data_IF_396587480760
#
_entry.id   IF_396587480760
#
_cell.length_a   1.000
_cell.length_b   1.000
_cell.length_c   1.000
_cell.angle_alpha   90.00
_cell.angle_beta   90.00
_cell.angle_gamma   90.00
#
_symmetry.space_group_name_H-M   'P 1'
#
loop_
_entity.id
_entity.type
_entity.pdbx_description
1 polymer ?
#
# COMPACT_ATOMS: atom_id res chain seq x y z
N UNK A 1 0.55 11.82 13.42
CA UNK A 1 0.28 12.28 11.78
C UNK A 1 -0.89 11.72 11.14
N UNK A 2 -1.81 11.97 11.02
CA UNK A 2 -2.91 11.37 10.00
C UNK A 2 -2.11 11.07 8.63
N UNK A 3 -2.96 9.59 8.40
CA UNK A 3 -2.72 9.13 7.45
C UNK A 3 -2.39 9.62 5.71
N UNK A 4 -3.82 10.67 5.84
CA UNK A 4 -3.32 11.59 4.99
C UNK A 4 -2.32 12.92 5.07
N UNK A 5 -1.88 12.87 5.92
CA UNK A 5 -0.42 14.03 6.48
C UNK A 5 0.92 13.26 5.68
N UNK A 6 0.48 12.09 5.64
CA UNK A 6 1.52 11.21 4.86
C UNK A 6 1.93 11.33 3.42
N UNK A 7 0.61 10.88 3.11
CA UNK A 7 0.75 10.82 1.35
C UNK A 7 0.93 12.56 0.66
N UNK A 8 0.33 13.83 1.40
CA UNK A 8 0.99 15.16 0.93
C UNK A 8 2.34 15.44 1.56
N UNK A 9 2.90 14.51 2.67
CA UNK A 9 4.44 14.60 2.64
C UNK A 9 5.09 14.09 1.40
N UNK A 10 4.73 12.78 0.67
CA UNK A 10 5.50 11.82 -0.04
C UNK A 10 4.86 13.06 -1.28
N UNK A 11 4.09 13.61 -1.80
CA UNK A 11 3.73 14.64 -3.26
C UNK A 11 4.72 15.92 -2.89
N UNK A 12 5.01 16.29 -1.47
CA UNK A 12 6.37 17.32 -1.00
C UNK A 12 7.38 17.16 -1.51
N UNK A 13 7.74 15.76 -0.68
CA UNK A 13 9.40 14.93 -1.37
C UNK A 13 9.38 14.96 -2.57
N UNK A 14 8.46 14.55 -3.29
CA UNK A 14 8.29 14.07 -4.71
C UNK A 14 8.73 15.26 -5.68
N UNK A 15 8.51 16.45 -5.44
CA UNK A 15 8.62 17.93 -6.02
C UNK A 15 9.70 18.68 -5.15
N UNK A 16 10.68 18.00 -4.68
CA UNK A 16 11.76 18.80 -3.86
C UNK A 16 12.72 18.53 -5.45
N UNK A 17 13.50 19.94 -5.51
CA UNK A 17 14.29 19.68 -6.55
C UNK A 17 15.65 19.53 -5.64
N UNK A 18 16.75 18.27 -6.26
CA UNK A 18 17.56 18.23 -5.45
C UNK A 18 18.51 17.29 -6.33
N UNK A 19 19.82 17.09 -6.27
CA UNK A 19 20.72 16.73 -7.15
C UNK A 19 20.96 14.88 -6.70
N UNK A 20 20.24 14.38 -5.49
CA UNK A 20 19.73 13.60 -5.55
C UNK A 20 18.49 12.88 -5.44
N UNK A 21 17.97 13.29 -6.67
CA UNK A 21 16.71 12.93 -6.75
C UNK A 21 16.07 11.51 -6.61
N UNK A 22 17.15 10.49 -6.96
CA UNK A 22 16.61 9.35 -6.55
C UNK A 22 16.71 8.83 -5.15
N UNK A 23 16.88 9.25 -4.27
CA UNK A 23 17.22 9.23 -3.24
C UNK A 23 15.17 9.26 -2.82
N UNK A 24 15.16 10.82 -3.11
CA UNK A 24 13.81 11.32 -2.74
C UNK A 24 12.88 10.05 -3.48
N UNK A 25 12.87 9.67 -4.53
CA UNK A 25 11.40 8.72 -5.09
C UNK A 25 11.85 7.28 -4.96
N UNK A 26 12.67 6.83 -3.98
CA UNK A 26 13.38 5.85 -3.23
C UNK A 26 12.07 5.90 -1.70
N UNK A 27 12.18 7.37 -1.19
CA UNK A 27 11.51 7.29 -0.04
C UNK A 27 10.17 7.87 0.04
N UNK A 28 9.63 8.53 -1.61
CA UNK A 28 8.44 8.37 -1.69
C UNK A 28 7.69 7.05 -1.97
N UNK A 29 8.17 6.04 -2.20
CA UNK A 29 7.88 4.59 -3.22
C UNK A 29 7.52 4.04 -1.36
N UNK A 30 8.97 4.16 -0.32
CA UNK A 30 8.78 3.53 0.75
C UNK A 30 7.40 3.86 1.71
N UNK A 31 7.48 5.28 1.31
CA UNK A 31 6.09 5.93 2.70
C UNK A 31 5.09 5.98 1.51
N UNK A 32 4.65 5.81 0.57
CA UNK A 32 3.08 5.41 -0.14
C UNK A 32 2.84 4.22 0.29
N UNK A 33 4.04 2.95 -0.08
CA UNK A 33 3.55 2.03 0.69
C UNK A 33 3.26 1.89 1.89
N UNK A 34 3.76 2.38 3.27
CA UNK A 34 3.38 2.39 4.34
C UNK A 34 1.75 2.98 4.54
N UNK A 35 1.65 4.72 3.64
CA UNK A 35 0.78 4.32 3.63
C UNK A 35 -0.70 3.67 3.39
N UNK A 36 -0.49 3.42 2.16
CA UNK A 36 -1.71 2.23 1.79
C UNK A 36 -1.53 0.90 2.73
N UNK A 37 -0.61 0.24 2.97
CA UNK A 37 -0.60 -0.45 4.68
C UNK A 37 -1.50 -0.15 5.62
N UNK A 38 -1.44 1.34 6.51
CA UNK A 38 -1.78 1.56 7.46
C UNK A 38 -3.44 1.74 7.05
N UNK A 39 -3.54 2.19 6.20
CA UNK A 39 -5.09 2.43 6.00
C UNK A 39 -6.13 0.96 5.70
N UNK A 40 -4.99 -0.45 4.65
CA UNK A 40 -5.48 -1.16 4.60
C UNK A 40 -5.81 -1.97 6.28
N UNK A 41 -5.00 -2.09 6.57
CA UNK A 41 -5.02 -2.47 8.56
C UNK A 41 -5.49 -1.83 9.49
N UNK A 42 -6.09 -0.63 8.91
CA UNK A 42 -7.09 0.16 9.94
C UNK A 42 -8.75 -0.03 9.58
N UNK A 43 -9.02 -0.04 8.33
CA UNK A 43 -10.22 -0.57 7.79
C UNK A 43 -10.66 -2.28 8.20
N UNK A 44 -9.00 -3.09 7.84
CA UNK A 44 -9.62 -4.34 8.37
C UNK A 44 -9.38 -5.30 9.64
N UNK A 45 -9.16 -3.85 10.57
CA UNK A 45 -9.48 -3.85 12.11
C UNK A 45 -10.88 -3.56 11.80
N UNK A 46 -11.33 -2.36 11.93
CA UNK A 46 -12.76 -1.85 11.25
C UNK A 46 -13.59 -3.31 11.50
N UNK A 47 -13.01 -3.86 10.18
CA UNK A 47 -13.70 -4.89 9.39
C UNK A 47 -14.02 -6.47 10.73
N UNK A 48 -13.39 -6.61 11.28
CA UNK A 48 -12.62 -7.61 12.05
C UNK A 48 -12.11 -8.76 11.58
N UNK A 49 -11.75 -8.93 10.15
CA UNK A 49 -11.47 -9.65 9.16
C UNK A 49 -10.41 -10.71 9.25
N UNK A 50 -10.62 -11.72 9.30
CA UNK A 50 -9.27 -12.76 9.79
C UNK A 50 -7.63 -13.21 8.85
N UNK A 51 -6.82 -13.40 9.71
CA UNK A 51 -5.90 -13.52 9.04
C UNK A 51 -5.86 -15.12 8.48
N UNK A 52 -5.38 -15.19 6.83
CA UNK A 52 -5.67 -16.88 6.02
C UNK A 52 -4.15 -17.00 5.95
N UNK A 53 -3.07 -16.90 6.25
CA UNK A 53 -1.77 -17.44 6.53
C UNK A 53 -1.21 -17.07 7.65
N UNK A 54 0.00 -17.65 8.34
CA UNK A 54 0.23 -18.04 9.47
C UNK A 54 1.89 -17.73 9.51
N UNK A 55 2.39 -18.03 8.28
CA UNK A 55 4.00 -18.11 7.36
C UNK A 55 3.82 -16.72 6.65
N UNK A 56 5.09 -16.07 6.82
CA UNK A 56 5.45 -15.33 6.56
C UNK A 56 6.19 -13.60 7.26
N UNK A 57 6.08 -12.77 6.62
CA UNK A 57 7.00 -11.55 7.17
C UNK A 57 5.14 -11.17 7.33
N UNK A 58 5.19 -9.97 8.81
CA UNK A 58 4.20 -9.24 9.73
C UNK A 58 3.64 -8.59 8.11
N UNK A 59 4.10 -7.82 7.44
CA UNK A 59 3.25 -7.46 6.57
C UNK A 59 2.29 -8.34 5.20
N UNK A 60 2.71 -9.35 4.98
CA UNK A 60 2.03 -10.52 3.93
C UNK A 60 1.08 -10.78 4.88
N UNK A 61 1.32 -11.37 6.35
CA UNK A 61 0.06 -11.73 7.19
C UNK A 61 -1.14 -10.61 7.46
N UNK A 62 -0.63 -9.83 7.88
CA UNK A 62 -2.03 -8.54 7.97
C UNK A 62 -2.55 -8.26 6.44
N UNK A 63 -2.14 -8.31 5.16
CA UNK A 63 -2.58 -8.57 4.02
C UNK A 63 -3.45 -9.70 3.77
N UNK A 64 -3.26 -10.67 4.16
CA UNK A 64 -3.57 -11.73 3.94
C UNK A 64 -4.98 -11.96 4.13
N UNK A 65 -5.39 -10.57 5.67
CA UNK A 65 -6.72 -10.81 5.72
C UNK A 65 -7.88 -9.82 4.84
N UNK A 66 -7.53 -9.61 3.93
CA UNK A 66 -8.30 -9.30 2.48
C UNK A 66 -8.85 -10.43 1.76
N UNK A 67 -8.25 -11.84 2.02
CA UNK A 67 -8.63 -12.93 1.85
C UNK A 67 -9.87 -13.82 2.65
N UNK A 68 -9.74 -13.01 3.92
CA UNK A 68 -10.31 -14.13 4.69
C UNK A 68 -11.71 -12.96 5.10
N UNK A 69 -12.34 -12.67 4.16
CA UNK A 69 -13.87 -11.95 4.48
C UNK A 69 -14.34 -13.37 5.01
N UNK A 70 -15.46 -12.87 5.64
CA UNK A 70 -16.42 -13.96 5.98
C UNK A 70 -17.42 -14.10 4.81
N UNK A 71 -17.50 -15.42 4.49
CA UNK A 71 -18.70 -15.67 3.05
C UNK A 71 -19.86 -15.35 2.94
N UNK A 72 -21.19 -14.60 3.52
CA UNK A 72 -21.78 -14.52 4.17
C UNK A 72 -22.31 -12.69 3.87
N UNK A 73 -21.23 -11.71 4.58
CA UNK A 73 -20.87 -10.81 4.36
C UNK A 73 -20.96 -9.50 3.63
N UNK A 74 -20.50 -10.24 2.08
CA UNK A 74 -19.98 -9.07 1.47
C UNK A 74 -20.99 -9.63 -0.02
N UNK A 75 -21.08 -8.67 -0.82
CA UNK A 75 -21.67 -9.33 -2.32
C UNK A 75 -19.89 -9.71 -3.24
N UNK A 76 -20.88 -10.57 -4.34
CA UNK A 76 -18.92 -10.34 -5.22
C UNK A 76 -18.60 -9.35 -5.79
N UNK A 77 -19.28 -8.35 -5.87
CA UNK A 77 -18.13 -6.96 -6.15
C UNK A 77 -17.18 -6.87 -4.94
N UNK A 78 -17.70 -6.69 -3.55
CA UNK A 78 -17.07 -6.18 -2.77
C UNK A 78 -15.61 -7.62 -2.60
N UNK A 79 -15.79 -9.01 -2.68
CA UNK A 79 -14.76 -9.94 -2.72
C UNK A 79 -14.07 -9.50 -4.06
N UNK A 80 -14.53 -9.49 -5.08
CA UNK A 80 -14.01 -9.00 -6.28
C UNK A 80 -12.40 -7.98 -5.75
N UNK A 81 -13.30 -6.99 -5.34
CA UNK A 81 -12.57 -5.61 -5.17
C UNK A 81 -11.19 -6.26 -3.74
N UNK A 82 -11.63 -6.85 -3.01
CA UNK A 82 -11.24 -7.26 -1.17
C UNK A 82 -9.45 -7.99 -2.17
N UNK A 83 -10.20 -9.00 -2.96
CA UNK A 83 -8.81 -9.96 -3.71
C UNK A 83 -7.83 -9.04 -4.69
N UNK A 84 -8.63 -7.87 -5.16
CA UNK A 84 -8.09 -7.40 -5.94
C UNK A 84 -6.87 -6.28 -5.44
N UNK A 85 -7.74 -5.43 -4.34
CA UNK A 85 -6.51 -4.55 -3.31
C UNK A 85 -5.45 -5.59 -2.93
N UNK A 86 -5.69 -7.04 -2.39
CA UNK A 86 -4.59 -7.81 -2.18
C UNK A 86 -3.62 -7.94 -2.95
N UNK A 87 -3.70 -8.40 -4.16
CA UNK A 87 -2.92 -8.22 -5.08
C UNK A 87 -2.10 -6.83 -5.51
N UNK A 88 -2.72 -5.62 -5.48
CA UNK A 88 -2.26 -3.90 -5.38
C UNK A 88 -1.09 -3.98 -4.29
N UNK A 89 -1.59 -3.96 -3.23
CA UNK A 89 -0.84 -3.67 -2.42
C UNK A 89 0.38 -5.00 -1.97
N UNK A 90 0.00 -5.82 -2.38
CA UNK A 90 1.49 -7.08 -2.46
C UNK A 90 2.25 -6.34 -3.76
N UNK A 91 1.98 -5.71 -4.83
CA UNK A 91 2.50 -5.12 -5.44
C UNK A 91 3.60 -4.01 -5.12
N UNK A 92 2.98 -2.91 -4.44
CA UNK A 92 3.46 -1.82 -3.69
C UNK A 92 3.96 -2.36 -2.78
N UNK A 93 4.24 -3.69 -2.06
CA UNK A 93 5.40 -3.86 -1.03
C UNK A 93 6.57 -4.91 -1.78
N UNK A 94 6.68 -5.20 -3.23
CA UNK A 94 7.95 -5.58 -3.88
C UNK A 94 8.44 -4.39 -4.36
N UNK A 95 7.84 -3.06 -4.58
CA UNK A 95 8.16 -1.61 -5.24
C UNK A 95 9.02 -1.54 -3.68
N UNK A 96 8.39 -0.98 -2.53
CA UNK A 96 9.15 -0.61 -1.25
C UNK A 96 10.17 -1.55 -1.15
N UNK A 97 10.13 -2.85 -1.30
CA UNK A 97 11.25 -3.95 -1.00
C UNK A 97 12.51 -3.48 -1.66
N UNK A 98 12.54 -3.12 -3.49
CA UNK A 98 13.03 -2.53 -4.08
C UNK A 98 13.64 -1.38 -3.61
N UNK A 99 12.80 -0.43 -3.26
CA UNK A 99 13.57 1.00 -2.91
C UNK A 99 14.33 0.80 -1.60
N UNK A 100 14.12 0.28 -0.97
CA UNK A 100 15.12 0.20 0.42
C UNK A 100 15.88 -1.16 0.28
N UNK A 101 16.10 -1.85 0.09
CA UNK A 101 16.71 -2.59 -0.33
C UNK A 101 17.51 -3.02 -1.00
N UNK A 102 17.42 -2.60 -2.01
CA UNK A 102 18.10 -3.16 -3.53
C UNK A 102 18.66 -1.64 -4.27
N UNK A 103 19.68 -1.51 -3.62
CA UNK A 103 20.47 0.17 -4.23
C UNK A 103 21.15 -0.31 -5.57
N UNK A 104 21.10 -1.16 -5.94
CA UNK A 104 22.12 -1.75 -7.04
C UNK A 104 20.87 -1.60 -8.03
N UNK A 105 19.59 -1.68 -8.05
CA UNK A 105 18.05 -1.62 -9.05
C UNK A 105 17.75 -0.07 -8.68
N UNK A 106 18.09 0.61 -10.05
CA UNK A 106 17.27 2.55 -9.48
C UNK A 106 15.88 2.39 -9.43
N UNK A 107 15.04 3.29 -8.53
CA UNK A 107 14.14 3.89 -8.71
C UNK A 107 13.77 5.33 -9.34
N UNK A 108 12.79 4.98 -10.69
CA UNK A 108 12.27 6.25 -11.59
C UNK A 108 11.71 6.96 -11.36
N UNK A 109 11.39 8.34 -11.46
CA UNK A 109 10.40 9.03 -11.53
C UNK A 109 8.58 8.85 -11.28
N UNK A 110 8.85 7.82 -12.74
CA UNK A 110 7.53 7.14 -13.29
C UNK A 110 6.96 6.39 -11.88
N UNK A 111 7.97 5.71 -11.41
CA UNK A 111 7.94 4.35 -10.30
C UNK A 111 7.15 5.08 -9.28
N UNK A 112 8.12 6.25 -9.00
CA UNK A 112 7.78 7.04 -7.52
C UNK A 112 6.05 7.84 -7.36
N UNK A 113 6.00 8.42 -9.02
CA UNK A 113 4.52 8.59 -9.11
C UNK A 113 3.79 7.89 -9.24
N UNK A 114 3.76 6.75 -9.68
CA UNK A 114 2.87 5.37 -10.16
C UNK A 114 2.85 5.07 -8.42
N UNK A 115 3.85 4.42 -7.37
CA UNK A 115 3.21 4.43 -5.86
C UNK A 115 2.26 5.36 -5.19
N UNK A 116 2.50 7.10 -5.46
CA UNK A 116 1.53 8.09 -4.80
C UNK A 116 0.15 7.75 -5.28
N UNK A 117 0.11 7.38 -6.75
CA UNK A 117 -1.32 7.30 -7.24
C UNK A 117 -2.13 5.74 -6.85
N UNK A 118 -1.47 5.37 -6.84
CA UNK A 118 -1.47 3.74 -6.24
C UNK A 118 -1.47 3.94 -5.15
N UNK A 119 -1.47 3.89 -3.62
CA UNK A 119 -1.89 4.00 -2.72
C UNK A 119 -2.96 5.04 -2.38
N UNK A 120 -2.92 5.89 -3.22
CA UNK A 120 -4.23 6.91 -2.96
C UNK A 120 -5.48 6.12 -3.28
N UNK A 121 -5.60 5.34 -4.53
CA UNK A 121 -6.25 4.36 -4.94
C UNK A 121 -6.67 3.62 -4.05
N UNK A 122 -6.13 2.97 -3.51
CA UNK A 122 -6.24 1.54 -2.92
C UNK A 122 -6.92 2.04 -1.40
N UNK A 123 -6.88 3.36 -0.89
CA UNK A 123 -7.24 4.04 0.15
C UNK A 123 -8.78 4.55 -0.02
N UNK A 124 -8.96 5.09 -1.33
CA UNK A 124 -10.03 5.08 -1.83
C UNK A 124 -11.23 4.22 -2.09
N UNK A 125 -10.56 2.95 -2.54
CA UNK A 125 -11.50 1.58 -2.77
C UNK A 125 -11.35 0.88 -1.26
N UNK A 126 -10.88 1.19 -0.49
CA UNK A 126 -10.92 0.43 0.57
C UNK A 126 -12.18 1.56 1.46
N UNK A 127 -12.51 2.08 0.98
CA UNK A 127 -13.90 2.62 1.58
C UNK A 127 -15.10 2.02 0.80
N UNK A 128 -15.36 1.48 -0.15
CA UNK A 128 -16.28 0.85 -0.55
C UNK A 128 -16.35 -1.13 -0.41
N UNK A 129 -15.49 -0.99 0.82
CA UNK A 129 -15.85 -2.45 1.56
C UNK A 129 -16.60 -1.89 2.88
N UNK A 130 -17.81 -2.82 3.33
CA UNK A 130 -18.68 -3.16 4.29
C UNK A 130 -18.35 -3.84 5.18
#
# INVERSE_FOLDING_TARGET
>A
MNNLDHLEYCKQIFNIESEYKEINYRNVVTKSYYFAFYETVDKLNLLGWKKTVAKGGVHAIEVSRLLGFPEKQLTDIEEKLAKKLHYRITALKKLRTKADYKLDQPISERMAQYCIVEAEDISNQLQNIN
#
